data_IF_647710482642
#
_entry.id   IF_647710482642
#
_cell.length_a   1.000
_cell.length_b   1.000
_cell.length_c   1.000
_cell.angle_alpha   90.00
_cell.angle_beta   90.00
_cell.angle_gamma   90.00
#
_symmetry.space_group_name_H-M   'P 1'
#
loop_
_entity.id
_entity.type
_entity.pdbx_description
1 polymer ?
#
# COMPACT_ATOMS: atom_id res chain seq x y z
N UNK A 1 -18.51 5.95 -17.81
CA UNK A 1 -17.72 6.51 -17.00
C UNK A 1 -17.49 5.68 -15.63
N UNK A 2 -18.15 6.07 -14.81
CA UNK A 2 -19.01 5.78 -13.65
C UNK A 2 -18.88 4.20 -13.13
N UNK A 3 -19.11 3.17 -14.18
CA UNK A 3 -19.11 1.57 -13.86
C UNK A 3 -18.05 1.30 -13.87
N UNK A 4 -16.94 2.17 -14.65
CA UNK A 4 -15.15 1.65 -14.93
C UNK A 4 -14.43 2.72 -14.13
N UNK A 5 -14.89 3.60 -13.34
CA UNK A 5 -14.34 3.87 -11.80
C UNK A 5 -14.66 2.73 -10.72
N UNK A 6 -15.98 2.48 -10.78
CA UNK A 6 -16.37 1.28 -9.72
C UNK A 6 -15.48 -0.08 -10.01
N UNK A 7 -15.24 -0.17 -10.96
CA UNK A 7 -14.75 -1.56 -11.44
C UNK A 7 -13.28 -1.34 -10.71
N UNK A 8 -12.32 0.00 -11.29
CA UNK A 8 -11.35 0.19 -10.76
C UNK A 8 -10.66 0.74 -9.26
N UNK A 9 -12.37 0.45 -8.56
CA UNK A 9 -11.80 0.86 -6.84
C UNK A 9 -11.51 -0.96 -6.54
N UNK A 10 -12.05 -1.46 -7.19
CA UNK A 10 -11.71 -3.29 -6.71
C UNK A 10 -9.94 -3.44 -6.73
N UNK A 11 -9.64 -3.68 -5.31
CA UNK A 11 -8.08 -3.80 -5.72
C UNK A 11 -7.81 -5.10 -6.07
N UNK A 12 -8.24 -6.16 -6.82
CA UNK A 12 -8.35 -6.83 -7.65
C UNK A 12 -8.04 -6.49 -9.49
N UNK A 13 -8.39 -5.20 -9.36
CA UNK A 13 -8.29 -4.81 -11.01
C UNK A 13 -7.11 -3.40 -10.77
N UNK A 14 -7.61 -2.84 -9.29
CA UNK A 14 -6.74 -1.91 -9.07
C UNK A 14 -5.17 -2.37 -9.40
N UNK A 15 -4.48 -3.08 -8.39
CA UNK A 15 -3.46 -3.35 -8.66
C UNK A 15 -2.56 -3.75 -9.61
N UNK A 16 -3.60 -4.86 -10.74
CA UNK A 16 -2.38 -4.73 -11.66
C UNK A 16 -2.50 -3.59 -12.65
N UNK A 17 -3.86 -2.95 -12.77
CA UNK A 17 -3.75 -1.99 -13.94
C UNK A 17 -3.03 -0.35 -13.45
N UNK A 18 -2.62 -0.12 -12.09
CA UNK A 18 -1.23 0.27 -11.34
C UNK A 18 -0.16 0.21 -11.74
N UNK A 19 0.38 -1.30 -11.84
CA UNK A 19 1.73 -1.16 -12.12
C UNK A 19 1.47 -1.64 -13.53
N UNK A 20 0.58 -1.80 -15.07
CA UNK A 20 0.78 -1.68 -16.02
C UNK A 20 0.60 -0.21 -16.34
N UNK A 21 0.27 0.59 -15.49
CA UNK A 21 0.23 1.98 -15.76
C UNK A 21 2.02 2.65 -15.78
N UNK A 22 2.20 2.24 -14.21
CA UNK A 22 3.90 2.68 -13.71
C UNK A 22 4.69 1.93 -14.91
N UNK A 23 4.64 0.75 -15.51
CA UNK A 23 5.87 0.41 -16.59
C UNK A 23 5.50 0.86 -17.78
N UNK A 24 4.26 1.72 -18.23
CA UNK A 24 4.07 2.17 -19.82
C UNK A 24 4.62 3.50 -19.23
N UNK A 25 4.61 4.03 -17.89
CA UNK A 25 5.15 5.61 -18.28
C UNK A 25 6.55 5.29 -17.96
N UNK A 26 7.27 4.40 -17.63
CA UNK A 26 8.59 4.34 -17.12
C UNK A 26 9.28 3.58 -18.54
N UNK A 27 8.64 2.63 -19.67
CA UNK A 27 8.95 2.54 -20.88
C UNK A 27 9.28 3.87 -21.34
N UNK A 28 7.57 4.84 -21.51
CA UNK A 28 7.46 5.87 -22.19
C UNK A 28 8.86 7.16 -22.00
N UNK A 29 8.74 7.48 -20.62
CA UNK A 29 10.15 8.11 -20.31
C UNK A 29 12.11 7.86 -20.79
N UNK A 30 11.84 6.17 -20.69
CA UNK A 30 12.84 5.42 -21.12
C UNK A 30 13.45 5.90 -22.74
N UNK A 31 12.25 6.04 -23.65
CA UNK A 31 12.35 5.88 -25.26
C UNK A 31 12.40 8.04 -25.72
N UNK A 32 12.38 8.63 -24.07
CA UNK A 32 12.97 9.97 -24.31
C UNK A 32 14.11 9.86 -23.78
N UNK A 33 14.48 9.06 -23.37
CA UNK A 33 16.54 9.18 -22.37
C UNK A 33 16.00 9.26 -21.46
N UNK A 34 15.10 9.37 -20.63
CA UNK A 34 15.02 10.15 -19.19
C UNK A 34 15.25 8.57 -18.25
N UNK A 35 16.12 8.33 -17.67
CA UNK A 35 16.33 6.99 -17.07
C UNK A 35 16.54 7.11 -15.48
N UNK A 36 15.92 6.35 -14.46
CA UNK A 36 16.53 6.52 -12.84
C UNK A 36 17.27 6.47 -12.51
N UNK A 37 18.54 7.41 -11.68
CA UNK A 37 19.56 6.62 -11.13
C UNK A 37 18.97 5.92 -10.05
N UNK A 38 17.89 5.70 -9.42
CA UNK A 38 17.50 4.53 -8.12
C UNK A 38 15.79 4.52 -8.68
N UNK A 39 15.31 3.43 -7.77
CA UNK A 39 14.04 3.24 -7.80
C UNK A 39 13.22 3.33 -6.48
N UNK A 40 12.56 3.35 -6.28
CA UNK A 40 11.69 3.50 -4.73
C UNK A 40 10.14 3.38 -4.92
N UNK A 41 9.23 2.52 -4.56
CA UNK A 41 7.91 2.56 -4.74
C UNK A 41 6.90 2.85 -3.26
N UNK A 42 6.12 3.33 -3.27
CA UNK A 42 4.91 2.77 -1.61
C UNK A 42 3.73 1.87 -2.05
N UNK A 43 4.22 0.46 -0.93
CA UNK A 43 3.32 -0.52 -1.27
C UNK A 43 3.17 -0.87 -2.23
N UNK A 44 2.46 -1.12 -3.08
CA UNK A 44 2.04 -1.48 -4.74
C UNK A 44 3.59 -1.59 -5.58
N UNK A 45 3.69 -0.11 -5.40
CA UNK A 45 4.61 0.69 -6.43
C UNK A 45 6.16 0.00 -5.62
N UNK A 46 6.26 -0.68 -5.03
CA UNK A 46 7.58 -1.43 -4.71
C UNK A 46 7.68 -2.51 -5.81
N UNK A 47 6.70 -3.20 -6.35
CA UNK A 47 6.78 -4.12 -7.78
C UNK A 47 7.08 -3.28 -8.76
N UNK A 48 6.53 -2.49 -9.05
CA UNK A 48 6.51 -1.43 -10.49
C UNK A 48 8.37 -1.03 -9.85
N UNK A 49 9.09 -0.60 -8.43
CA UNK A 49 10.31 -0.34 -8.64
C UNK A 49 11.45 -1.45 -9.07
N UNK A 50 10.79 -2.61 -8.04
CA UNK A 50 11.46 -3.78 -8.70
C UNK A 50 11.69 -3.96 -10.21
N UNK A 51 10.48 -3.86 -10.87
CA UNK A 51 10.37 -4.15 -12.45
C UNK A 51 11.31 -2.84 -13.16
N UNK A 52 10.94 -1.52 -12.40
CA UNK A 52 12.08 -0.92 -13.18
C UNK A 52 13.69 -0.83 -13.07
N UNK A 53 14.23 -1.66 -11.71
CA UNK A 53 15.50 -1.73 -11.62
C UNK A 53 15.33 -3.45 -12.14
N UNK A 54 15.05 -3.62 -12.43
CA UNK A 54 15.25 -5.27 -13.17
C UNK A 54 15.41 -6.52 -12.45
N UNK A 55 15.26 -6.43 -11.26
CA UNK A 55 15.22 -6.61 -10.33
C UNK A 55 13.76 -8.01 -10.12
N UNK A 56 12.45 -7.77 -11.09
CA UNK A 56 11.51 -8.33 -11.20
C UNK A 56 10.83 -8.46 -12.93
N UNK A 57 10.80 -9.31 -13.21
CA UNK A 57 10.30 -9.67 -15.06
C UNK A 57 8.51 -8.85 -14.18
N UNK A 58 8.18 -7.97 -15.35
CA UNK A 58 7.04 -7.39 -15.85
C UNK A 58 5.86 -8.74 -15.59
N UNK A 59 6.38 -9.45 -16.04
CA UNK A 59 5.10 -10.83 -16.00
C UNK A 59 4.99 -11.64 -14.81
N UNK A 60 6.09 -11.33 -14.07
CA UNK A 60 6.31 -12.29 -12.94
C UNK A 60 5.37 -11.16 -11.52
N UNK A 61 5.67 -9.39 -11.72
CA UNK A 61 5.33 -8.72 -11.32
C UNK A 61 3.59 -8.51 -10.94
N UNK A 62 3.26 -8.56 -12.65
CA UNK A 62 1.84 -8.77 -13.09
C UNK A 62 1.12 -10.13 -12.34
N UNK A 63 1.69 -11.55 -12.25
CA UNK A 63 1.30 -12.33 -11.54
C UNK A 63 1.29 -12.22 -10.38
N UNK A 64 2.36 -11.47 -9.50
CA UNK A 64 2.23 -10.86 -8.05
C UNK A 64 1.40 -10.27 -7.85
N UNK A 65 1.02 -8.89 -8.14
CA UNK A 65 -0.10 -7.79 -7.86
C UNK A 65 -1.36 -8.64 -8.17
N UNK A 66 -1.56 -9.64 -9.13
CA UNK A 66 -3.14 -10.03 -9.11
C UNK A 66 -3.58 -10.93 -8.34
N UNK A 67 -2.01 -11.43 -8.07
CA UNK A 67 -2.38 -12.40 -6.56
C UNK A 67 -2.77 -11.74 -5.62
N UNK A 68 -2.10 -10.49 -5.19
CA UNK A 68 -1.81 -10.00 -3.88
C UNK A 68 -3.76 -9.55 -4.04
N UNK A 69 -3.93 -8.94 -5.23
CA UNK A 69 -5.03 -8.30 -5.21
C UNK A 69 -6.70 -9.30 -4.69
N UNK A 70 -6.40 -10.21 -5.22
CA UNK A 70 -7.45 -11.27 -5.38
C UNK A 70 -7.31 -11.99 -3.77
N UNK A 71 -6.00 -11.90 -3.30
CA UNK A 71 -5.66 -12.59 -1.72
C UNK A 71 -6.22 -11.84 -0.84
N UNK A 72 -6.08 -10.55 -1.36
CA UNK A 72 -6.87 -9.44 -0.02
C UNK A 72 -8.76 -9.19 0.10
N UNK A 73 -8.86 -9.69 -1.24
CA UNK A 73 -10.78 -9.69 -1.70
C UNK A 73 -10.73 -10.68 -0.91
N UNK A 74 -10.29 -12.26 -1.17
CA UNK A 74 -11.23 -13.42 -1.16
C UNK A 74 -11.37 -14.14 0.49
N UNK A 75 -10.79 -13.54 1.42
CA UNK A 75 -10.86 -13.68 2.94
C UNK A 75 -11.26 -12.39 3.91
N UNK A 76 -12.41 -11.76 3.12
CA UNK A 76 -13.28 -10.37 3.79
C UNK A 76 -13.88 -11.07 5.20
N UNK A 77 -13.59 -10.26 6.04
CA UNK A 77 -13.93 -10.39 7.49
C UNK A 77 -15.53 -9.66 7.41
N UNK A 78 -16.09 -10.02 8.37
CA UNK A 78 -17.59 -8.95 8.87
C UNK A 78 -17.13 -7.59 8.48
N UNK A 79 -16.15 -7.23 9.22
CA UNK A 79 -15.30 -5.65 9.59
C UNK A 79 -14.23 -5.48 8.41
N UNK A 80 -14.52 -5.24 7.45
CA UNK A 80 -13.67 -4.97 6.43
C UNK A 80 -12.63 -3.74 6.92
N UNK A 81 -12.63 -3.04 8.06
CA UNK A 81 -11.97 -2.21 8.52
C UNK A 81 -12.04 -0.99 7.42
N UNK A 82 -11.32 -0.11 8.20
CA UNK A 82 -11.34 1.76 7.84
C UNK A 82 -10.07 2.06 7.78
N UNK A 83 -9.60 2.88 7.01
CA UNK A 83 -8.33 3.39 6.76
C UNK A 83 -8.44 5.10 6.50
N UNK A 84 -8.30 5.88 7.44
CA UNK A 84 -8.10 7.37 7.61
C UNK A 84 -6.56 7.60 7.16
N UNK A 85 -6.44 9.06 6.43
CA UNK A 85 -5.45 9.93 6.41
C UNK A 85 -5.58 10.77 7.71
N UNK A 86 -4.25 11.26 8.33
CA UNK A 86 -3.64 11.77 9.31
C UNK A 86 -2.92 13.23 8.98
N UNK A 87 -3.42 13.94 9.16
CA UNK A 87 -2.37 14.96 9.35
C UNK A 87 -1.79 15.77 10.54
N UNK A 88 -0.96 15.10 11.19
CA UNK A 88 -0.38 15.52 12.53
C UNK A 88 1.18 14.88 12.85
N UNK A 89 1.76 15.31 13.58
CA UNK A 89 2.91 14.98 14.38
C UNK A 89 3.15 13.40 14.45
N UNK A 90 3.59 12.56 14.03
CA UNK A 90 3.59 11.27 14.45
C UNK A 90 3.31 10.65 15.40
N UNK A 91 4.17 10.99 16.84
CA UNK A 91 4.05 10.82 18.31
C UNK A 91 2.86 11.77 18.66
N UNK A 92 1.84 12.49 18.26
CA UNK A 92 0.76 12.61 18.34
C UNK A 92 -0.88 11.65 18.12
N UNK A 93 -0.01 11.43 17.16
CA UNK A 93 -1.43 10.16 16.40
C UNK A 93 -0.64 8.82 17.37
N UNK A 94 -0.15 8.42 17.55
CA UNK A 94 0.49 7.61 18.43
C UNK A 94 0.16 7.84 19.89
N UNK A 95 -0.13 8.73 20.11
CA UNK A 95 -0.82 9.25 21.63
C UNK A 95 -1.96 9.31 22.02
N UNK A 96 -2.54 9.97 20.94
CA UNK A 96 -4.15 9.60 20.80
C UNK A 96 -4.53 7.99 20.62
N UNK A 97 -3.76 7.23 19.64
CA UNK A 97 -4.07 5.35 19.60
C UNK A 97 -4.33 4.75 20.80
N UNK A 98 -2.99 4.99 21.87
CA UNK A 98 -2.96 4.35 22.96
C UNK A 98 -4.13 4.31 23.74
N UNK A 99 -4.81 5.72 23.52
CA UNK A 99 -6.38 5.85 24.40
C UNK A 99 -7.70 5.01 23.68
N UNK A 100 -7.41 4.75 22.71
CA UNK A 100 -8.75 4.25 22.28
C UNK A 100 -8.98 2.45 22.62
N UNK A 101 -9.81 1.95 22.68
CA UNK A 101 -10.08 1.01 23.16
C UNK A 101 -10.31 0.12 21.76
N UNK A 102 -9.94 -1.04 21.10
CA UNK A 102 -9.70 -1.90 19.86
C UNK A 102 -8.77 -2.14 19.26
N UNK A 103 -8.82 -2.34 18.09
CA UNK A 103 -7.75 -2.95 17.09
C UNK A 103 -7.81 -1.21 15.79
N UNK A 104 -6.71 -0.46 16.16
CA UNK A 104 -6.14 0.43 15.31
C UNK A 104 -4.59 0.84 15.41
N UNK A 105 -4.31 1.21 14.16
CA UNK A 105 -2.63 1.11 14.19
C UNK A 105 -2.76 2.53 13.12
N UNK A 106 -0.95 2.45 13.41
CA UNK A 106 -0.49 3.44 12.10
C UNK A 106 -0.52 2.43 10.94
N UNK A 107 -0.81 2.62 9.87
CA UNK A 107 -0.43 1.78 8.66
C UNK A 107 0.38 1.65 7.58
N UNK A 108 0.27 3.30 7.18
CA UNK A 108 1.73 4.03 6.89
C UNK A 108 2.14 5.60 7.20
N UNK A 109 3.39 5.39 7.31
CA UNK A 109 4.23 7.06 7.67
C UNK A 109 4.51 7.47 6.38
N UNK A 110 3.51 8.37 5.66
CA UNK A 110 3.83 9.00 4.51
C UNK A 110 4.91 10.26 5.37
N UNK A 111 4.75 10.52 5.69
CA UNK A 111 5.86 12.03 6.33
C UNK A 111 5.97 12.39 8.08
N UNK A 112 6.64 12.62 8.12
CA UNK A 112 6.88 13.46 10.19
C UNK A 112 5.15 13.70 10.21
N UNK A 113 4.73 14.56 9.49
CA UNK A 113 3.25 14.99 9.73
C UNK A 113 2.14 14.32 9.03
N UNK A 114 2.10 13.15 8.38
CA UNK A 114 1.02 12.62 7.71
C UNK A 114 1.50 10.95 7.69
N UNK A 115 0.12 10.44 8.76
CA UNK A 115 0.01 8.72 8.13
C UNK A 115 -0.92 8.47 7.89
N UNK A 116 -1.57 7.50 7.69
CA UNK A 116 -2.34 7.00 7.71
C UNK A 116 -2.71 5.87 8.77
N UNK A 117 -3.91 5.76 9.49
CA UNK A 117 -4.64 5.01 10.38
C UNK A 117 -5.23 3.82 9.92
N UNK A 118 -5.62 2.83 10.25
CA UNK A 118 -6.33 1.54 9.85
C UNK A 118 -6.48 0.69 11.33
N UNK A 119 -7.57 -0.17 10.87
CA UNK A 119 -8.00 -0.99 11.50
C UNK A 119 -9.78 -1.37 11.51
N UNK A 120 -10.21 -2.04 12.89
CA UNK A 120 -11.84 -2.51 13.49
C UNK A 120 -12.32 -0.95 13.24
N UNK A 121 -13.54 -1.02 12.34
CA UNK A 121 -14.01 -0.03 12.33
C UNK A 121 -14.42 1.34 12.59
N UNK A 122 -14.88 0.85 13.87
CA UNK A 122 -15.67 1.64 15.19
C UNK A 122 -14.01 1.79 16.01
N UNK A 123 -13.36 1.13 16.28
CA UNK A 123 -12.02 1.90 16.74
C UNK A 123 -11.28 2.93 15.54
N UNK A 124 -11.15 2.54 14.70
CA UNK A 124 -10.85 3.95 14.01
C UNK A 124 -11.38 4.98 13.95
N UNK A 125 -13.13 5.43 13.64
CA UNK A 125 -13.86 6.17 14.01
C UNK A 125 -13.40 6.96 14.98
N UNK A 126 -13.91 6.25 15.96
CA UNK A 126 -13.05 7.32 17.26
C UNK A 126 -11.91 7.60 17.65
N UNK A 127 -11.02 6.55 16.89
CA UNK A 127 -9.84 7.67 16.68
C UNK A 127 -9.70 8.87 15.74
N UNK A 128 -10.63 9.19 14.75
CA UNK A 128 -10.84 9.98 13.82
C UNK A 128 -11.50 11.21 15.04
N UNK A 129 -12.08 11.13 15.50
CA UNK A 129 -13.38 11.78 16.35
C UNK A 129 -12.28 12.27 17.81
N UNK A 130 -11.10 11.72 18.30
CA UNK A 130 -10.39 12.01 18.96
C UNK A 130 -9.50 12.56 18.56
N UNK A 131 -8.71 12.52 17.35
CA UNK A 131 -7.85 13.28 16.84
C UNK A 131 -8.43 14.80 15.79
N UNK A 132 -9.49 14.64 15.59
CA UNK A 132 -10.44 16.21 15.00
C UNK A 132 -10.56 17.06 16.37
N UNK A 133 -10.91 16.28 17.44
CA UNK A 133 -10.73 17.07 18.86
C UNK A 133 -9.84 17.78 19.24
N UNK A 134 -8.55 17.33 18.49
CA UNK A 134 -7.11 17.71 18.95
C UNK A 134 -6.83 18.52 18.29
N UNK A 135 -8.00 19.18 17.19
CA UNK A 135 -7.55 20.09 16.04
C UNK A 135 -6.83 19.16 15.14
N UNK A 136 -7.01 18.14 14.58
CA UNK A 136 -5.56 17.76 13.10
C UNK A 136 -7.30 17.75 12.20
N UNK A 137 -6.43 17.69 11.33
CA UNK A 137 -6.99 17.04 9.77
C UNK A 137 -7.45 15.72 9.95
N UNK A 138 -8.41 15.00 9.56
CA UNK A 138 -8.15 13.48 9.51
C UNK A 138 -9.78 13.48 8.08
N UNK A 139 -8.98 12.45 7.13
CA UNK A 139 -9.93 12.25 5.81
C UNK A 139 -10.00 10.77 5.73
N UNK A 140 -10.97 10.29 6.05
CA UNK A 140 -11.83 8.90 5.58
C UNK A 140 -11.03 8.47 3.75
N UNK A 141 -10.35 7.53 3.99
CA UNK A 141 -9.65 7.16 2.80
C UNK A 141 -10.69 5.90 1.65
N UNK A 142 -11.29 6.38 0.90
CA UNK A 142 -12.08 5.62 -0.11
C UNK A 142 -11.50 3.99 -0.05
N UNK A 143 -11.22 3.43 0.51
CA UNK A 143 -10.38 2.20 0.21
C UNK A 143 -11.49 0.84 0.65
N UNK A 144 -11.43 0.06 -0.16
CA UNK A 144 -12.23 -1.65 0.38
C UNK A 144 -11.96 -2.18 1.67
N UNK A 145 -10.79 -2.17 2.09
CA UNK A 145 -9.93 -2.92 3.00
C UNK A 145 -9.11 -2.39 3.96
N UNK A 146 -8.94 -2.30 5.52
CA UNK A 146 -7.82 -1.74 6.18
C UNK A 146 -6.61 -2.54 5.74
N UNK A 147 -5.85 -1.91 4.59
CA UNK A 147 -4.66 -2.52 3.99
C UNK A 147 -3.52 -2.25 5.47
N UNK A 148 -2.67 -3.06 5.40
CA UNK A 148 -1.39 -2.72 5.71
C UNK A 148 -1.71 -3.38 7.48
N UNK A 149 -2.79 -4.04 8.16
CA UNK A 149 -3.14 -3.91 9.52
C UNK A 149 -3.24 -5.89 9.46
N UNK A 150 -3.48 -6.08 10.46
CA UNK A 150 -3.94 -7.35 11.05
C UNK A 150 -4.93 -8.03 10.02
N UNK A 151 -5.83 -7.23 9.71
CA UNK A 151 -7.50 -7.36 9.61
C UNK A 151 -7.21 -8.33 7.69
N UNK A 152 -6.08 -7.78 7.20
CA UNK A 152 -5.38 -8.19 5.68
C UNK A 152 -4.48 -9.28 5.90
N UNK A 153 -4.24 -9.97 7.24
CA UNK A 153 -3.28 -10.92 7.60
C UNK A 153 -3.07 -12.13 6.42
N UNK A 154 -4.23 -12.68 6.63
CA UNK A 154 -4.55 -14.08 5.55
C UNK A 154 -4.29 -14.09 4.17
N UNK A 155 -3.86 -12.91 3.57
CA UNK A 155 -3.41 -12.92 2.20
C UNK A 155 -2.41 -13.14 2.40
N UNK A 156 -1.25 -12.97 3.36
CA UNK A 156 0.57 -12.84 3.42
C UNK A 156 0.68 -14.51 3.21
N UNK A 157 0.39 -15.15 3.43
CA UNK A 157 0.54 -16.82 3.25
C UNK A 157 0.75 -17.17 1.79
N UNK A 158 -0.53 -16.89 0.93
CA UNK A 158 -1.01 -17.21 0.04
C UNK A 158 0.13 -16.58 -1.23
N UNK A 159 0.46 -15.28 -0.86
CA UNK A 159 0.65 -14.26 -1.57
C UNK A 159 2.82 -15.30 -1.53
N UNK A 160 3.12 -15.39 -0.36
CA UNK A 160 4.55 -15.50 -0.43
C UNK A 160 4.43 -17.19 -1.08
N UNK A 161 3.71 -17.78 -1.38
CA UNK A 161 3.60 -19.01 -2.42
C UNK A 161 3.53 -19.19 -3.79
N UNK A 162 3.41 -17.52 -3.72
CA UNK A 162 3.33 -17.30 -5.14
C UNK A 162 4.89 -16.28 -5.55
N UNK A 163 4.85 -15.37 -4.85
CA UNK A 163 6.25 -14.82 -4.79
C UNK A 163 7.73 -16.03 -4.76
N UNK A 164 7.39 -16.69 -3.76
CA UNK A 164 8.61 -17.69 -3.73
C UNK A 164 8.89 -18.76 -5.12
N UNK A 165 7.64 -18.96 -6.29
CA UNK A 165 8.23 -19.43 -8.01
C UNK A 165 8.58 -18.65 -8.92
N UNK A 166 8.56 -17.12 -8.31
CA UNK A 166 8.81 -16.00 -9.27
C UNK A 166 10.26 -15.78 -9.24
N UNK A 167 10.82 -15.11 -10.72
CA UNK A 167 12.54 -15.22 -11.12
C UNK A 167 12.59 -13.65 -9.84
N UNK A 168 13.17 -13.37 -9.03
CA UNK A 168 13.75 -11.80 -8.16
C UNK A 168 14.81 -12.45 -9.08
N UNK A 169 15.75 -11.12 -9.17
CA UNK A 169 17.07 -11.34 -9.25
C UNK A 169 17.50 -9.74 -8.51
N UNK A 170 18.89 -9.95 -8.67
CA UNK A 170 19.61 -8.35 -8.03
C UNK A 170 19.30 -7.50 -8.71
N UNK A 171 18.40 -6.55 -7.95
CA UNK A 171 18.36 -5.47 -8.75
C UNK A 171 19.40 -4.58 -9.62
N UNK A 172 19.51 -4.46 -10.83
CA UNK A 172 20.72 -3.59 -11.83
C UNK A 172 20.65 -1.74 -10.86
N UNK A 173 19.55 -1.10 -10.45
CA UNK A 173 19.54 0.26 -9.41
C UNK A 173 19.54 -0.30 -8.28
N UNK A 174 19.64 1.07 -7.79
CA UNK A 174 19.26 0.58 -6.13
C UNK A 174 17.58 1.35 -6.01
N UNK A 175 17.33 0.36 -5.02
CA UNK A 175 16.10 0.34 -4.98
C UNK A 175 16.11 0.45 -3.24
N UNK A 176 14.93 1.53 -2.63
CA UNK A 176 14.83 1.76 -1.81
C UNK A 176 13.23 1.25 -0.99
N UNK A 177 13.58 0.54 -0.17
CA UNK A 177 12.56 -0.16 0.58
C UNK A 177 11.52 0.42 1.76
N UNK A 178 10.53 0.15 0.87
CA UNK A 178 9.13 0.94 1.61
C UNK A 178 9.40 1.11 3.07
N UNK A 179 9.88 -0.63 3.60
CA UNK A 179 9.84 -0.95 5.13
C UNK A 179 10.53 0.15 5.89
N UNK A 180 11.86 0.64 5.69
CA UNK A 180 12.37 1.32 6.67
C UNK A 180 12.87 2.70 5.61
N UNK A 181 13.21 2.98 4.62
CA UNK A 181 13.16 3.83 3.72
C UNK A 181 14.97 3.71 3.78
N UNK A 182 15.43 2.82 3.93
CA UNK A 182 16.78 2.63 2.93
C UNK A 182 17.17 1.52 1.58
N UNK A 183 18.28 1.84 1.68
CA UNK A 183 18.31 0.81 0.11
C UNK A 183 18.57 -0.68 0.62
N UNK A 184 18.03 -1.61 -0.52
CA UNK A 184 17.84 -3.16 0.22
C UNK A 184 19.73 -3.28 -0.12
N UNK A 185 20.14 -4.36 0.30
CA UNK A 185 21.70 -4.68 0.53
C UNK A 185 22.08 -5.15 -0.86
#
# INVERSE_FOLDING_TARGET
VARAEEALRQTAITQPAVLATDEGLTRMLAAYGIKPDFAMGHSLGEYGALVAAEGLPFADALEAVSARGREMTRFSPDDKGLMAAVFAPIHEIERVLKTISGYVVIANINSNRQAVIGGASDAVRRAMESLVRAGYEVTVLPVSHAFHTSIVASASEPLRRVLQRLHVAEPRLPVVANTNGEFYP
#
